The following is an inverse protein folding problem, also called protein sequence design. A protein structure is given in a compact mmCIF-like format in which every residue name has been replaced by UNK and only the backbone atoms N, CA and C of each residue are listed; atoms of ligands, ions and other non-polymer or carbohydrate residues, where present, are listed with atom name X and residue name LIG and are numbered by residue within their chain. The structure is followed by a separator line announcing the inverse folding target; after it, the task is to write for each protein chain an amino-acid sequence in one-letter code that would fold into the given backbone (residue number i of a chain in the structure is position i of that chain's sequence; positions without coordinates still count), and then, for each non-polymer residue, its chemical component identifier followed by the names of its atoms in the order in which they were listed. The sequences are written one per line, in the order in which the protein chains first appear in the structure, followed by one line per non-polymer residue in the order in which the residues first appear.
data_IF_443207259554
#
_entry.id   IF_443207259554
#
_cell.length_a   1.000
_cell.length_b   1.000
_cell.length_c   1.000
_cell.angle_alpha   90.00
_cell.angle_beta   90.00
_cell.angle_gamma   90.00
#
_symmetry.space_group_name_H-M   'P 1'
#
loop_
_entity.id
_entity.type
_entity.pdbx_description
1 polymer ?
#
# COMPACT_ATOMS: atom_id res chain seq x y z
N UNK A 1 -12.70 -26.37 -40.08
CA UNK A 1 -12.09 -27.20 -39.80
C UNK A 1 -11.70 -27.66 -38.42
N UNK A 2 -10.35 -27.71 -38.00
CA UNK A 2 -9.52 -28.01 -37.05
C UNK A 2 -9.88 -27.12 -35.63
N UNK A 3 -10.37 -26.10 -35.66
CA UNK A 3 -10.41 -25.05 -34.16
C UNK A 3 -11.38 -25.84 -33.51
N UNK A 4 -11.85 -26.50 -33.59
CA UNK A 4 -13.27 -26.86 -32.30
C UNK A 4 -12.19 -27.89 -31.76
N UNK A 5 -11.43 -28.23 -31.53
CA UNK A 5 -10.30 -29.17 -30.28
C UNK A 5 -9.65 -28.17 -29.84
N UNK A 6 -9.28 -26.67 -30.22
CA UNK A 6 -8.60 -25.56 -29.52
C UNK A 6 -9.21 -24.80 -28.34
N UNK A 7 -10.91 -24.59 -28.02
CA UNK A 7 -11.15 -24.28 -27.22
C UNK A 7 -11.24 -24.80 -25.74
N UNK A 8 -11.03 -26.31 -25.45
CA UNK A 8 -10.54 -26.45 -24.19
C UNK A 8 -8.85 -26.17 -24.00
N UNK A 9 -8.38 -26.12 -24.78
CA UNK A 9 -6.94 -25.31 -24.47
C UNK A 9 -7.23 -24.10 -23.83
N UNK A 10 -7.79 -23.45 -24.66
CA UNK A 10 -8.20 -21.83 -24.03
C UNK A 10 -8.52 -21.81 -23.30
N UNK A 11 -9.34 -22.65 -22.41
CA UNK A 11 -9.94 -22.46 -21.25
C UNK A 11 -8.71 -23.02 -19.87
N UNK A 12 -8.23 -24.01 -20.20
CA UNK A 12 -7.13 -24.89 -19.31
C UNK A 12 -6.05 -23.40 -19.21
N UNK A 13 -5.62 -22.85 -20.28
CA UNK A 13 -4.67 -21.69 -20.38
C UNK A 13 -5.09 -20.80 -19.61
N UNK A 14 -6.31 -20.07 -19.59
CA UNK A 14 -6.50 -19.35 -18.29
C UNK A 14 -6.85 -19.92 -16.97
N UNK A 15 -7.11 -20.73 -16.79
CA UNK A 15 -6.91 -21.78 -15.38
C UNK A 15 -5.69 -21.86 -14.92
N UNK A 16 -5.13 -22.07 -15.76
CA UNK A 16 -3.47 -22.16 -15.02
C UNK A 16 -3.15 -21.04 -15.06
N UNK A 17 -3.10 -19.74 -15.92
CA UNK A 17 -2.66 -18.19 -15.80
C UNK A 17 -3.20 -17.70 -14.52
N UNK A 18 -4.82 -17.79 -14.10
CA UNK A 18 -5.30 -17.81 -12.87
C UNK A 18 -4.65 -17.95 -11.66
N UNK A 19 -3.99 -19.59 -11.71
CA UNK A 19 -3.04 -19.70 -10.52
C UNK A 19 -1.13 -19.74 -10.23
N UNK A 20 -0.82 -18.91 -11.78
CA UNK A 20 0.11 -18.30 -11.44
C UNK A 20 0.62 -17.91 -10.22
N UNK A 21 -0.14 -16.64 -9.72
CA UNK A 21 0.48 -16.41 -8.50
C UNK A 21 0.96 -17.18 -7.15
N UNK A 22 0.11 -18.02 -7.37
CA UNK A 22 0.23 -19.02 -6.12
C UNK A 22 1.24 -19.70 -6.74
N UNK A 23 1.69 -20.08 -7.51
CA UNK A 23 3.30 -21.06 -8.38
C UNK A 23 4.11 -19.72 -7.67
N UNK A 24 3.93 -18.69 -7.85
CA UNK A 24 5.52 -17.93 -7.66
C UNK A 24 5.09 -17.60 -6.27
N UNK A 25 4.24 -17.59 -5.28
CA UNK A 25 4.26 -16.98 -3.82
C UNK A 25 5.17 -18.66 -3.48
N UNK A 26 4.68 -20.03 -3.68
CA UNK A 26 5.36 -21.14 -3.30
C UNK A 26 6.76 -21.09 -3.68
N UNK A 27 7.23 -20.23 -4.67
CA UNK A 27 8.96 -20.23 -4.89
C UNK A 27 9.28 -19.13 -4.06
N UNK A 28 8.97 -17.76 -3.79
CA UNK A 28 9.80 -16.52 -3.24
C UNK A 28 8.95 -17.02 -1.18
N UNK A 29 7.55 -17.21 -1.57
CA UNK A 29 7.50 -17.05 0.12
C UNK A 29 7.12 -18.92 0.85
N UNK A 30 7.51 -19.25 2.09
CA UNK A 30 8.05 -20.43 2.39
C UNK A 30 6.94 -20.40 3.42
N UNK A 31 5.98 -19.30 4.23
CA UNK A 31 5.06 -19.15 5.29
C UNK A 31 3.46 -18.97 4.75
N UNK A 32 2.76 -19.62 4.93
CA UNK A 32 0.94 -19.17 4.66
C UNK A 32 0.85 -19.77 3.42
N UNK A 33 1.82 -20.00 2.68
CA UNK A 33 1.20 -19.94 1.22
C UNK A 33 0.50 -21.60 0.94
N UNK A 34 0.46 -22.54 1.32
CA UNK A 34 -0.44 -23.45 1.58
C UNK A 34 -1.65 -23.19 1.65
N UNK A 35 -2.15 -22.31 2.99
CA UNK A 35 -3.56 -21.79 3.53
C UNK A 35 -3.69 -20.66 1.95
N UNK A 36 -3.22 -19.76 1.42
CA UNK A 36 -3.50 -18.90 0.44
C UNK A 36 -3.88 -19.46 -0.80
N UNK A 37 -2.83 -20.59 -0.84
CA UNK A 37 -3.50 -21.50 -2.06
C UNK A 37 -4.52 -22.37 -2.11
N UNK A 38 -5.15 -22.59 -0.73
CA UNK A 38 -6.42 -23.56 -0.32
C UNK A 38 -7.15 -22.40 -1.22
N UNK A 39 -7.32 -21.71 -0.38
CA UNK A 39 -8.68 -20.45 -0.92
C UNK A 39 -8.22 -20.08 -2.42
N UNK A 40 -7.29 -19.66 -3.10
CA UNK A 40 -6.88 -19.44 -4.33
C UNK A 40 -8.05 -21.17 -5.10
N UNK A 41 -7.60 -21.77 -4.65
CA UNK A 41 -8.15 -23.01 -5.44
C UNK A 41 -9.77 -23.09 -5.25
N UNK A 42 -10.38 -22.81 -4.17
CA UNK A 42 -11.60 -22.83 -3.46
C UNK A 42 -12.53 -22.20 -4.42
N UNK A 43 -11.49 -20.87 -3.75
CA UNK A 43 -12.90 -19.75 -5.02
C UNK A 43 -12.80 -19.66 -6.34
N UNK A 44 -11.96 -20.29 -6.83
CA UNK A 44 -11.60 -20.74 -8.17
C UNK A 44 -12.61 -21.50 -8.75
N UNK A 45 -12.93 -22.48 -8.24
CA UNK A 45 -13.78 -23.55 -8.85
C UNK A 45 -14.96 -23.18 -7.97
N UNK A 46 -15.62 -22.63 -7.14
CA UNK A 46 -16.65 -21.79 -7.05
C UNK A 46 -17.45 -20.67 -7.91
N UNK A 47 -16.16 -20.29 -8.51
CA UNK A 47 -16.62 -18.89 -9.51
C UNK A 47 -17.14 -19.94 -10.68
N UNK A 48 -15.81 -20.91 -11.48
CA UNK A 48 -16.75 -21.54 -12.29
C UNK A 48 -17.68 -22.15 -12.01
N UNK A 49 -17.60 -22.82 -11.15
CA UNK A 49 -18.88 -23.68 -10.75
C UNK A 49 -20.24 -22.75 -10.85
N UNK A 50 -20.05 -21.26 -10.46
CA UNK A 50 -21.50 -20.36 -10.61
C UNK A 50 -21.66 -20.11 -11.78
N UNK A 51 -20.62 -19.86 -12.57
CA UNK A 51 -20.47 -19.12 -14.23
C UNK A 51 -20.95 -20.41 -15.32
N UNK A 52 -20.81 -21.65 -15.03
CA UNK A 52 -20.60 -22.80 -15.93
C UNK A 52 -22.08 -22.36 -16.72
N UNK A 53 -23.31 -22.09 -16.53
CA UNK A 53 -24.00 -22.61 -17.45
C UNK A 53 -24.32 -21.25 -18.98
N UNK A 54 -23.53 -20.16 -18.32
CA UNK A 54 -22.59 -19.02 -19.28
C UNK A 54 -21.82 -19.28 -19.55
N UNK A 55 -21.29 -19.80 -20.75
CA UNK A 55 -20.12 -20.19 -21.32
C UNK A 55 -19.20 -19.02 -21.22
N UNK A 56 -19.79 -17.92 -22.07
CA UNK A 56 -19.04 -16.77 -22.40
C UNK A 56 -18.88 -15.57 -21.04
N UNK A 57 -19.91 -15.69 -20.44
CA UNK A 57 -19.48 -15.08 -18.64
C UNK A 57 -18.39 -15.87 -17.94
N UNK A 58 -18.50 -17.36 -18.33
CA UNK A 58 -17.38 -17.70 -17.07
C UNK A 58 -15.88 -17.79 -18.30
N UNK A 59 -15.97 -17.41 -19.55
CA UNK A 59 -14.59 -16.84 -20.28
C UNK A 59 -14.45 -15.91 -20.11
N UNK A 60 -14.51 -14.77 -19.81
CA UNK A 60 -14.68 -13.79 -19.31
C UNK A 60 -13.94 -12.98 -18.56
N UNK A 61 -14.96 -13.82 -17.33
CA UNK A 61 -14.50 -14.08 -15.87
C UNK A 61 -12.99 -14.73 -15.54
N UNK A 62 -12.74 -15.91 -16.24
CA UNK A 62 -11.49 -16.46 -16.32
C UNK A 62 -10.76 -15.69 -16.79
N UNK A 63 -10.60 -14.48 -18.01
CA UNK A 63 -9.76 -13.83 -18.81
C UNK A 63 -9.55 -12.97 -17.35
N UNK A 64 -10.35 -11.86 -17.38
CA UNK A 64 -10.24 -11.30 -15.72
C UNK A 64 -9.40 -11.50 -15.13
N UNK A 65 -9.28 -12.88 -13.98
CA UNK A 65 -9.01 -13.22 -13.26
C UNK A 65 -7.43 -13.43 -13.60
N UNK A 66 -7.12 -14.17 -15.04
CA UNK A 66 -6.02 -13.96 -15.77
C UNK A 66 -5.20 -12.67 -15.74
N UNK A 67 -5.63 -12.33 -16.29
CA UNK A 67 -5.21 -10.76 -16.41
C UNK A 67 -4.53 -10.10 -14.95
N UNK A 68 -5.62 -10.05 -13.86
CA UNK A 68 -5.23 -9.86 -12.36
C UNK A 68 -4.56 -10.55 -12.17
N UNK A 69 -3.99 -12.07 -12.02
CA UNK A 69 -3.23 -12.98 -11.75
C UNK A 69 -1.77 -12.42 -12.72
N UNK A 70 -1.38 -11.91 -13.25
CA UNK A 70 -0.55 -11.48 -13.82
C UNK A 70 0.19 -10.14 -13.21
N UNK A 71 -0.71 -9.36 -13.29
CA UNK A 71 -0.61 -7.87 -12.59
C UNK A 71 -0.02 -8.72 -10.85
N UNK A 72 -0.69 -9.49 -10.00
CA UNK A 72 0.06 -10.14 -8.95
C UNK A 72 0.95 -10.47 -8.69
N UNK A 73 1.56 -11.40 -10.07
CA UNK A 73 3.25 -12.00 -10.48
C UNK A 73 4.21 -10.80 -9.96
N UNK A 74 3.77 -9.75 -11.09
CA UNK A 74 4.29 -8.65 -11.21
C UNK A 74 4.89 -7.73 -9.88
N UNK A 75 3.79 -7.70 -9.02
CA UNK A 75 3.70 -6.85 -7.78
C UNK A 75 4.29 -7.52 -7.43
N UNK A 76 4.57 -8.70 -6.56
CA UNK A 76 5.37 -10.18 -5.71
C UNK A 76 7.12 -9.89 -6.19
N UNK A 77 7.03 -9.97 -7.39
CA UNK A 77 8.14 -10.18 -8.24
C UNK A 77 9.14 -8.96 -8.51
N UNK A 78 8.60 -7.62 -8.10
CA UNK A 78 9.13 -6.27 -7.94
C UNK A 78 8.90 -5.96 -6.88
N UNK A 79 8.14 -6.02 -5.93
CA UNK A 79 7.79 -5.63 -4.96
C UNK A 79 8.07 -6.52 -3.41
N UNK A 80 7.56 -7.43 -4.01
CA UNK A 80 7.62 -8.89 -2.94
C UNK A 80 6.68 -9.15 -1.80
N UNK A 81 5.39 -8.23 -2.28
CA UNK A 81 4.44 -8.53 -1.90
C UNK A 81 2.92 -8.78 -3.11
N UNK A 82 1.57 -9.26 -2.82
CA UNK A 82 0.62 -9.37 -4.11
C UNK A 82 -0.18 -7.88 -3.44
N UNK A 83 -1.18 -7.50 -3.99
CA UNK A 83 -1.92 -6.13 -4.35
C UNK A 83 -2.69 -6.08 -3.11
N UNK A 84 -2.29 -5.32 -2.08
CA UNK A 84 -3.52 -5.29 -0.81
C UNK A 84 -3.51 -3.74 -0.96
N UNK A 85 -4.21 -3.66 0.47
CA UNK A 85 -5.03 -2.11 0.65
C UNK A 85 -4.07 -1.18 0.52
N UNK A 86 -2.87 -0.88 0.47
CA UNK A 86 -1.92 -0.28 0.44
C UNK A 86 -1.76 0.40 -0.85
N UNK A 87 -1.65 -1.00 -1.89
CA UNK A 87 -1.63 -0.69 -3.08
C UNK A 87 -2.32 -0.07 -4.05
N UNK A 88 -3.84 -0.79 -3.29
CA UNK A 88 -4.95 0.26 -3.94
C UNK A 88 -4.79 1.67 -3.28
N UNK A 89 -4.99 1.76 -2.37
CA UNK A 89 -4.66 3.20 -1.72
C UNK A 89 -3.44 3.83 -2.76
N UNK A 90 -2.62 3.29 -2.74
CA UNK A 90 -1.48 4.03 -3.91
C UNK A 90 -1.84 4.19 -4.87
N UNK A 91 -2.42 3.64 -5.66
CA UNK A 91 -3.45 3.85 -7.06
C UNK A 91 -3.98 4.94 -6.90
N UNK A 92 -5.32 4.63 -5.86
CA UNK A 92 -6.75 5.65 -5.79
C UNK A 92 -5.64 7.16 -5.89
N UNK A 93 -4.54 7.15 -5.11
CA UNK A 93 -4.00 8.75 -4.49
C UNK A 93 -2.81 8.81 -5.64
N UNK A 94 -2.48 8.11 -6.45
CA UNK A 94 -1.91 8.38 -7.92
C UNK A 94 -2.57 9.39 -9.11
N UNK A 95 -2.00 10.40 -8.45
CA UNK A 95 -2.44 11.62 -9.87
C UNK A 95 -1.95 11.08 -11.24
N UNK A 96 -2.67 11.28 -12.27
CA UNK A 96 -2.62 11.40 -13.79
C UNK A 96 -0.75 11.88 -14.08
N UNK A 97 -0.29 12.78 -13.66
CA UNK A 97 0.77 13.26 -13.50
C UNK A 97 1.67 11.79 -13.49
N UNK A 98 1.78 11.46 -12.54
CA UNK A 98 2.37 10.16 -11.74
C UNK A 98 2.45 9.08 -12.54
N UNK A 99 0.89 8.48 -12.74
CA UNK A 99 0.93 7.54 -13.88
C UNK A 99 0.89 7.72 -15.03
N UNK A 100 1.33 8.25 -15.66
CA UNK A 100 2.01 8.65 -17.05
C UNK A 100 3.30 8.00 -17.12
N UNK A 101 4.42 8.38 -16.91
CA UNK A 101 5.26 7.79 -16.34
C UNK A 101 5.46 6.55 -16.02
N UNK A 102 4.55 6.42 -15.28
CA UNK A 102 4.71 4.40 -14.59
C UNK A 102 4.55 4.16 -15.86
N UNK A 103 3.11 4.21 -16.74
CA UNK A 103 3.02 3.52 -17.84
C UNK A 103 4.29 3.01 -18.45
N UNK A 104 5.18 4.49 -19.27
CA UNK A 104 6.37 4.25 -19.39
C UNK A 104 7.45 3.07 -19.02
N UNK A 105 7.20 2.46 -17.91
CA UNK A 105 7.90 1.37 -17.27
C UNK A 105 7.33 0.22 -16.66
N UNK A 106 6.36 0.25 -17.67
CA UNK A 106 5.05 -1.39 -17.63
C UNK A 106 6.00 -2.16 -18.51
N UNK A 107 6.40 -3.72 -17.72
CA UNK A 107 7.22 -4.17 -18.42
C UNK A 107 6.88 -4.89 -19.66
N UNK A 108 7.36 -5.12 -20.58
CA UNK A 108 6.87 -6.28 -21.71
C UNK A 108 6.29 -7.37 -21.43
N UNK A 109 6.33 -7.87 -20.54
CA UNK A 109 5.91 -9.33 -20.35
C UNK A 109 4.75 -8.79 -19.58
N UNK A 110 4.52 -8.00 -18.56
CA UNK A 110 3.15 -7.77 -18.64
C UNK A 110 1.99 -7.77 -19.91
N UNK A 111 2.34 -6.47 -20.84
CA UNK A 111 1.50 -6.26 -21.66
C UNK A 111 1.05 -7.30 -22.70
N UNK A 112 2.37 -8.17 -23.25
CA UNK A 112 2.45 -9.51 -23.97
C UNK A 112 1.76 -10.38 -23.13
N UNK A 113 1.64 -10.92 -21.93
CA UNK A 113 0.65 -11.23 -20.57
C UNK A 113 -0.71 -11.19 -20.87
N UNK A 114 -0.89 -10.05 -20.99
CA UNK A 114 -2.27 -9.28 -21.70
C UNK A 114 -2.71 -9.60 -22.69
N UNK A 115 -1.88 -9.01 -23.77
CA UNK A 115 -2.45 -9.13 -24.99
C UNK A 115 -2.69 -10.67 -25.45
N UNK A 116 -1.73 -11.34 -24.82
CA UNK A 116 -2.17 -13.12 -25.12
C UNK A 116 -3.66 -13.64 -24.27
N UNK A 117 -4.06 -13.00 -23.41
CA UNK A 117 -5.29 -13.33 -22.69
C UNK A 117 -6.22 -12.43 -23.51
N UNK A 118 -6.13 -11.54 -23.79
CA UNK A 118 -7.35 -10.72 -25.03
C UNK A 118 -7.40 -11.30 -25.94
N UNK A 119 -6.22 -12.27 -26.60
CA UNK A 119 -6.28 -13.26 -28.10
C UNK A 119 -6.94 -14.15 -27.40
N UNK A 120 -6.68 -15.21 -26.56
CA UNK A 120 -7.53 -16.07 -26.16
C UNK A 120 -8.70 -15.99 -25.69
N UNK A 121 -9.06 -15.16 -24.89
CA UNK A 121 -10.74 -14.41 -24.46
C UNK A 121 -11.35 -14.23 -26.09
N UNK A 122 -10.62 -13.85 -26.49
CA UNK A 122 -11.83 -13.11 -28.05
C UNK A 122 -11.68 -14.46 -28.94
N UNK A 123 -10.67 -15.50 -29.00
CA UNK A 123 -11.54 -16.70 -29.26
C UNK A 123 -12.16 -17.52 -29.26
N UNK A 124 -12.50 -17.34 -27.48
CA UNK A 124 -13.27 -18.01 -26.65
C UNK A 124 -14.14 -17.70 -26.96
N UNK A 125 -14.69 -16.36 -27.15
CA UNK A 125 -15.98 -15.33 -27.20
C UNK A 125 -16.51 -15.61 -28.75
N UNK A 126 -15.55 -15.85 -29.69
CA UNK A 126 -16.14 -15.90 -31.19
C UNK A 126 -17.10 -17.94 -30.93
N UNK A 127 -16.32 -18.87 -30.57
CA UNK A 127 -16.48 -20.51 -30.37
C UNK A 127 -16.45 -20.38 -28.89
N UNK A 128 -17.34 -20.51 -28.00
CA UNK A 128 -17.82 -20.64 -27.03
C UNK A 128 -17.18 -22.26 -26.26
N UNK A 129 -16.58 -22.47 -25.64
CA UNK A 129 -16.39 -24.24 -25.23
C UNK A 129 -17.68 -24.94 -24.83
N UNK A 130 -18.14 -25.77 -25.18
CA UNK A 130 -19.15 -27.21 -25.19
C UNK A 130 -18.64 -27.75 -23.73
N UNK A 131 -17.10 -27.66 -23.36
CA UNK A 131 -16.70 -28.20 -22.35
C UNK A 131 -17.51 -28.01 -20.86
N UNK A 132 -17.86 -26.45 -20.93
CA UNK A 132 -18.57 -26.07 -19.66
C UNK A 132 -20.22 -26.96 -19.11
N UNK A 133 -20.39 -27.35 -20.19
CA UNK A 133 -21.68 -27.87 -19.73
C UNK A 133 -21.58 -29.13 -19.37
N UNK A 134 -20.62 -29.70 -18.45
CA UNK A 134 -20.22 -30.59 -18.20
C UNK A 134 -21.50 -30.62 -16.73
N UNK A 135 -22.31 -31.84 -15.93
CA UNK A 135 -22.52 -32.01 -15.19
C UNK A 135 -22.15 -31.38 -13.26
N UNK A 136 -22.91 -29.94 -13.26
CA UNK A 136 -22.51 -29.31 -12.31
C UNK A 136 -22.39 -30.24 -10.69
N UNK A 137 -22.90 -31.08 -10.56
CA UNK A 137 -23.42 -31.76 -9.37
C UNK A 137 -22.26 -32.33 -8.91
N UNK A 138 -21.29 -32.92 -9.95
CA UNK A 138 -20.43 -33.60 -9.95
C UNK A 138 -18.68 -32.53 -9.59
N UNK A 139 -18.69 -31.23 -10.33
CA UNK A 139 -17.74 -30.92 -10.25
C UNK A 139 -17.92 -29.60 -8.60
N UNK A 140 -19.35 -29.47 -8.61
CA UNK A 140 -19.81 -28.76 -7.33
C UNK A 140 -19.37 -29.58 -6.25
N UNK A 141 -19.49 -31.08 -6.08
CA UNK A 141 -18.98 -31.84 -5.08
C UNK A 141 -17.35 -32.49 -5.03
N UNK A 142 -17.33 -32.17 -6.30
CA UNK A 142 -15.69 -32.35 -6.07
C UNK A 142 -15.03 -31.23 -5.91
N UNK A 143 -15.19 -30.19 -5.97
CA UNK A 143 -14.82 -28.27 -6.20
C UNK A 143 -14.73 -28.44 -4.29
N UNK A 144 -16.38 -28.80 -3.81
CA UNK A 144 -16.72 -28.85 -2.38
C UNK A 144 -16.06 -29.52 -1.56
N UNK A 145 -15.75 -30.72 -1.98
CA UNK A 145 -14.96 -31.97 -1.38
C UNK A 145 -13.65 -31.80 -1.25
N UNK A 146 -12.95 -30.58 -2.43
CA UNK A 146 -11.28 -30.29 -2.30
C UNK A 146 -11.40 -29.47 -0.98
N UNK A 147 -12.34 -28.49 -1.20
CA UNK A 147 -12.84 -27.41 -0.30
C UNK A 147 -12.74 -27.96 1.15
N UNK A 148 -13.29 -28.96 1.43
CA UNK A 148 -13.46 -29.18 2.50
C UNK A 148 -12.71 -30.09 3.20
N UNK A 149 -11.81 -30.95 2.19
CA UNK A 149 -10.94 -31.66 2.61
C UNK A 149 -9.77 -30.93 2.97
N UNK A 150 -9.39 -29.73 2.53
CA UNK A 150 -8.48 -28.70 2.52
C UNK A 150 -8.27 -28.09 3.90
N UNK A 151 -9.88 -27.44 4.13
CA UNK A 151 -10.30 -27.24 5.71
C UNK A 151 -10.40 -28.03 7.04
N UNK A 152 -9.90 -29.46 6.41
CA UNK A 152 -9.83 -30.42 8.34
C UNK A 152 -8.43 -30.32 7.82
N UNK A 153 -7.72 -30.18 6.40
CA UNK A 153 -6.26 -30.37 6.65
C UNK A 153 -5.87 -29.30 7.24
N UNK A 154 -6.48 -27.87 7.45
CA UNK A 154 -6.10 -26.70 7.93
C UNK A 154 -6.10 -26.64 9.42
N UNK A 155 -7.17 -27.01 9.34
CA UNK A 155 -8.14 -27.41 11.20
C UNK A 155 -7.15 -28.18 11.56
N UNK A 156 -6.63 -29.27 11.01
CA UNK A 156 -5.95 -30.82 11.57
C UNK A 156 -4.38 -30.19 11.88
N UNK A 157 -3.55 -29.09 10.85
CA UNK A 157 -2.22 -28.44 10.89
C UNK A 157 -2.17 -27.81 11.95
N UNK A 158 -3.35 -26.92 12.25
CA UNK A 158 -3.33 -25.74 13.19
C UNK A 158 -3.87 -26.53 14.66
N UNK A 159 -4.81 -27.22 14.74
CA UNK A 159 -4.34 -28.35 15.98
C UNK A 159 -3.16 -28.81 16.68
N UNK A 160 -2.45 -29.26 15.60
CA UNK A 160 -0.83 -29.85 15.87
C UNK A 160 -0.07 -28.94 16.45
N UNK A 161 0.06 -27.46 15.97
CA UNK A 161 0.94 -26.38 16.39
C UNK A 161 0.65 -25.24 17.42
N UNK A 162 -0.73 -25.27 17.71
CA UNK A 162 -1.37 -24.58 19.31
C UNK A 162 -0.72 -25.54 20.23
N UNK A 163 -0.39 -27.20 20.58
CA UNK A 163 0.18 -27.77 21.69
C UNK A 163 1.76 -27.18 21.81
N UNK A 164 2.26 -26.44 21.06
CA UNK A 164 3.94 -26.19 20.90
C UNK A 164 4.47 -24.72 21.26
N UNK A 165 3.46 -23.88 21.17
CA UNK A 165 4.39 -22.61 20.96
C UNK A 165 3.35 -21.54 22.33
N UNK A 166 3.99 -21.26 23.08
CA UNK A 166 3.83 -20.20 24.04
C UNK A 166 2.21 -19.32 23.68
N UNK A 167 1.55 -19.01 24.77
CA UNK A 167 0.35 -18.19 25.03
C UNK A 167 0.58 -16.46 24.79
N UNK A 168 1.93 -16.39 24.83
CA UNK A 168 2.56 -14.77 24.45
C UNK A 168 1.73 -13.69 23.69
N UNK A 169 1.41 -14.40 22.75
CA UNK A 169 1.18 -13.34 21.52
C UNK A 169 -0.30 -14.12 20.63
N UNK A 170 -1.11 -13.40 21.17
CA UNK A 170 -2.55 -14.12 19.91
C UNK A 170 -2.37 -13.42 18.82
N UNK A 171 -2.04 -14.15 17.40
CA UNK A 171 -1.63 -13.70 16.25
C UNK A 171 -2.55 -14.64 15.05
N UNK A 172 -3.09 -15.72 15.80
CA UNK A 172 -3.73 -16.59 14.57
C UNK A 172 -4.63 -15.89 13.20
N UNK A 173 -5.36 -15.09 14.39
CA UNK A 173 -6.49 -14.42 13.54
C UNK A 173 -5.98 -13.44 12.39
N UNK A 174 -4.69 -13.01 12.60
CA UNK A 174 -4.46 -11.89 11.64
C UNK A 174 -3.57 -12.82 10.77
N UNK A 175 -2.55 -13.43 11.43
CA UNK A 175 -1.97 -14.37 9.96
C UNK A 175 -3.00 -15.29 9.04
N UNK A 176 -4.45 -15.68 9.60
CA UNK A 176 -5.05 -16.36 8.96
C UNK A 176 -5.92 -15.40 7.85
N UNK A 177 -6.10 -13.99 8.19
CA UNK A 177 -6.96 -13.39 7.56
C UNK A 177 -6.03 -12.57 6.58
N UNK A 178 -4.28 -12.52 6.55
CA UNK A 178 -3.33 -12.43 5.96
C UNK A 178 -3.22 -13.48 5.02
N UNK A 179 -3.49 -14.47 5.13
CA UNK A 179 -3.40 -15.54 4.35
C UNK A 179 -4.57 -15.82 3.18
N UNK A 180 -5.81 -15.46 3.97
CA UNK A 180 -7.16 -15.23 2.62
C UNK A 180 -7.14 -14.40 2.10
N UNK A 181 -6.11 -12.75 2.39
CA UNK A 181 -6.18 -11.92 1.48
C UNK A 181 -5.08 -12.00 0.04
N UNK A 182 -4.12 -12.84 0.33
CA UNK A 182 -2.75 -13.23 -0.35
C UNK A 182 -3.36 -14.57 -1.41
N UNK A 183 -4.29 -15.04 -0.92
CA UNK A 183 -5.28 -16.28 -1.92
C UNK A 183 -6.03 -15.69 -2.88
N UNK A 184 -5.29 -15.44 -3.63
CA UNK A 184 -5.67 -14.72 -5.54
C UNK A 184 -6.88 -16.10 -6.15
N UNK A 185 -7.60 -15.61 -7.02
CA UNK A 185 -8.58 -14.47 -7.14
C UNK A 185 -9.14 -14.42 -5.50
N UNK A 186 -9.93 -14.91 -4.78
CA UNK A 186 -10.91 -14.90 -3.57
C UNK A 186 -10.48 -13.75 -2.53
N UNK A 187 -9.15 -13.44 -2.19
CA UNK A 187 -8.56 -12.36 -1.45
C UNK A 187 -9.40 -11.47 -2.08
N UNK A 188 -9.15 -11.03 -3.34
CA UNK A 188 -9.38 -9.59 -3.97
C UNK A 188 -10.54 -8.76 -3.30
N UNK A 189 -11.39 -9.41 -3.57
CA UNK A 189 -12.83 -8.96 -2.77
C UNK A 189 -12.34 -8.52 -1.46
N UNK A 190 -11.73 -9.19 -0.77
CA UNK A 190 -11.37 -8.96 0.75
C UNK A 190 -10.59 -7.23 0.90
N UNK A 191 -10.13 -7.21 -0.21
CA UNK A 191 -8.58 -6.47 -0.14
C UNK A 191 -9.45 -5.06 -0.78
N UNK A 192 -10.67 -5.25 -1.17
CA UNK A 192 -11.28 -4.09 -2.37
C UNK A 192 -12.26 -3.49 -0.85
N UNK A 193 -13.19 -4.38 -0.25
CA UNK A 193 -13.87 -4.42 0.78
C UNK A 193 -12.82 -3.32 2.12
N UNK A 194 -11.79 -3.93 2.62
CA UNK A 194 -11.03 -3.54 2.67
C UNK A 194 -10.11 -2.00 2.85
N UNK A 195 -10.09 -1.88 1.84
CA UNK A 195 -10.00 -0.80 1.48
C UNK A 195 -11.04 0.50 1.45
N UNK A 196 -11.97 -0.01 0.54
CA UNK A 196 -13.38 1.42 1.39
C UNK A 196 -13.66 1.24 2.88
N UNK A 197 -13.59 -0.01 2.90
CA UNK A 197 -13.68 0.24 4.84
C UNK A 197 -12.49 1.43 5.66
N UNK A 198 -11.22 1.48 5.01
CA UNK A 198 -10.23 2.20 5.44
C UNK A 198 -10.39 3.69 4.83
N UNK A 199 -10.93 4.09 4.18
CA UNK A 199 -10.90 5.35 3.31
C UNK A 199 -12.53 6.19 4.12
N UNK A 200 -13.39 4.75 4.11
CA UNK A 200 -14.73 5.40 5.25
C UNK A 200 -14.24 5.69 6.34
N UNK A 201 -13.28 4.90 7.29
CA UNK A 201 -12.39 5.29 8.60
C UNK A 201 -12.08 6.91 8.53
N UNK A 202 -10.80 6.54 7.55
CA UNK A 202 -10.07 8.19 7.24
C UNK A 202 -11.21 9.38 7.31
N UNK A 203 -12.47 9.09 6.89
CA UNK A 203 -13.21 10.48 6.35
C UNK A 203 -13.44 10.53 7.90
N UNK A 204 -14.11 9.66 8.43
CA UNK A 204 -14.97 9.29 9.75
C UNK A 204 -13.89 9.42 11.08
N UNK A 205 -12.61 10.11 10.57
CA UNK A 205 -11.31 9.92 11.69
C UNK A 205 -11.76 11.50 12.26
N UNK A 206 -11.73 12.22 11.15
CA UNK A 206 -11.44 13.80 11.47
C UNK A 206 -12.65 14.61 12.90
N UNK A 207 -13.64 13.88 12.35
CA UNK A 207 -15.09 14.01 12.93
C UNK A 207 -14.99 13.40 14.10
N UNK A 208 -14.61 12.31 14.67
CA UNK A 208 -14.60 11.77 15.82
C UNK A 208 -13.15 12.17 16.81
N UNK A 209 -12.32 13.07 16.33
CA UNK A 209 -11.16 13.67 16.87
C UNK A 209 -11.36 14.83 17.07
N UNK A 210 -12.65 15.46 16.36
CA UNK A 210 -12.90 17.27 16.51
C UNK A 210 -12.52 17.09 17.57
N UNK A 211 -13.19 16.67 19.13
CA UNK A 211 -13.23 17.02 20.84
C UNK A 211 -11.93 16.42 20.99
N UNK A 212 -10.71 15.74 20.61
CA UNK A 212 -9.82 15.34 20.84
C UNK A 212 -8.57 16.58 21.31
N UNK A 213 -7.90 16.19 22.47
CA UNK A 213 -7.17 17.04 23.52
C UNK A 213 -5.75 16.52 24.18
N UNK A 214 -5.06 17.10 23.49
CA UNK A 214 -3.57 16.22 24.67
C UNK A 214 -3.66 16.99 26.05
N UNK A 215 -4.33 17.87 26.01
CA UNK A 215 -4.12 18.37 27.66
C UNK A 215 -2.48 18.88 27.54
N UNK A 216 -1.82 19.50 26.23
CA UNK A 216 -0.60 19.57 26.21
C UNK A 216 -0.09 21.27 26.83
N UNK A 217 1.07 21.50 27.63
CA UNK A 217 1.17 22.98 28.09
C UNK A 217 2.87 22.82 28.28
N UNK A 218 3.13 24.13 27.79
CA UNK A 218 4.64 24.17 27.98
C UNK A 218 4.78 24.67 29.36
N UNK A 219 5.78 24.34 29.90
CA UNK A 219 6.52 24.83 31.26
C UNK A 219 6.85 26.29 30.88
N UNK A 220 6.55 26.65 31.78
CA UNK A 220 6.91 28.46 31.80
C UNK A 220 8.34 28.72 32.56
N UNK A 221 9.20 28.59 31.83
CA UNK A 221 10.71 28.63 32.38
C UNK A 221 11.22 29.98 31.69
N UNK A 222 11.23 30.89 32.48
CA UNK A 222 11.78 32.67 32.58
C UNK A 222 11.13 33.04 30.54
N UNK A 223 11.50 34.45 30.62
CA UNK A 223 11.65 34.96 29.14
C UNK A 223 12.54 34.51 28.26
N UNK A 224 11.87 33.73 27.37
CA UNK A 224 12.91 32.88 26.80
C UNK A 224 12.30 33.97 25.24
N UNK A 225 13.62 33.44 24.30
CA UNK A 225 13.77 34.23 22.97
C UNK A 225 12.51 33.44 22.44
N UNK A 226 12.43 34.19 21.33
CA UNK A 226 11.00 32.68 20.30
C UNK A 226 11.81 31.65 19.99
N UNK A 227 10.93 30.30 19.60
CA UNK A 227 11.50 29.30 19.76
C UNK A 227 10.70 28.78 18.11
N UNK A 228 11.33 28.20 17.72
CA UNK A 228 11.31 27.25 16.08
C UNK A 228 11.82 26.43 16.36
N UNK A 229 11.41 25.57 16.04
CA UNK A 229 11.21 23.95 16.30
C UNK A 229 10.91 23.76 14.51
N UNK A 230 11.51 22.89 14.00
CA UNK A 230 11.94 22.40 12.55
C UNK A 230 11.67 21.04 12.40
N UNK A 231 10.77 20.38 11.80
CA UNK A 231 10.57 18.87 11.87
C UNK A 231 10.89 18.43 10.17
N UNK A 232 11.96 18.01 9.52
CA UNK A 232 11.81 17.66 8.33
C UNK A 232 11.65 16.60 7.92
N UNK A 233 10.38 15.91 7.02
CA UNK A 233 10.32 14.53 6.76
C UNK A 233 10.91 14.41 5.47
N UNK A 234 11.87 13.80 5.51
CA UNK A 234 12.57 13.23 4.09
C UNK A 234 11.44 11.88 3.24
N UNK A 235 12.04 11.85 2.49
CA UNK A 235 11.40 11.04 1.17
C UNK A 235 12.59 9.79 0.86
N UNK A 236 12.30 8.99 0.90
CA UNK A 236 13.69 7.88 0.36
C UNK A 236 15.04 7.70 0.37
N UNK A 237 15.40 8.39 1.41
CA UNK A 237 16.48 8.82 1.80
C UNK A 237 16.99 7.52 2.76
N UNK A 238 17.99 6.45 2.15
CA UNK A 238 19.00 5.28 2.79
C UNK A 238 20.12 5.76 3.28
N UNK A 239 19.57 5.58 4.52
CA UNK A 239 20.48 5.58 5.64
C UNK A 239 21.68 5.09 5.18
N UNK A 240 22.14 4.41 4.39
CA UNK A 240 23.66 3.77 4.10
C UNK A 240 23.81 4.48 3.31
N UNK A 241 23.24 5.56 2.57
CA UNK A 241 24.30 6.13 1.49
C UNK A 241 24.42 7.58 1.81
N UNK A 242 23.82 7.92 2.80
CA UNK A 242 24.78 9.34 3.75
C UNK A 242 26.10 9.31 4.36
N UNK A 243 27.01 9.53 3.77
CA UNK A 243 28.74 10.36 4.10
C UNK A 243 28.36 10.00 6.02
N UNK A 244 27.76 10.99 6.25
CA UNK A 244 27.34 11.11 8.17
C UNK A 244 27.37 9.84 8.49
N UNK A 245 26.92 8.83 7.67
CA UNK A 245 26.72 7.23 8.18
C UNK A 245 27.68 6.25 7.87
N UNK A 246 28.82 6.44 6.93
CA UNK A 246 29.97 6.00 6.39
C UNK A 246 29.98 5.30 4.77
N UNK A 247 29.07 6.35 4.32
CA UNK A 247 28.94 5.96 2.80
C UNK A 247 30.16 6.85 2.10
N UNK A 248 30.37 5.92 0.97
CA UNK A 248 31.74 6.13 0.45
C UNK A 248 31.94 7.18 -0.40
N UNK A 249 30.71 7.94 -0.54
CA UNK A 249 30.85 9.52 -1.39
C UNK A 249 29.91 10.55 -0.71
N UNK A 250 30.86 11.66 -0.78
CA UNK A 250 30.46 13.31 -0.09
C UNK A 250 28.82 13.46 -0.36
N UNK A 251 27.99 12.51 0.28
CA UNK A 251 26.59 12.91 0.01
C UNK A 251 26.02 13.68 1.30
N UNK A 252 26.84 14.28 2.38
CA UNK A 252 26.41 14.91 3.38
C UNK A 252 27.09 16.07 3.52
N UNK A 253 27.98 16.69 2.88
CA UNK A 253 29.60 17.49 3.06
C UNK A 253 29.09 19.11 3.96
N UNK A 254 27.92 19.31 4.13
CA UNK A 254 26.93 20.45 4.94
C UNK A 254 26.87 19.89 6.62
N UNK A 255 26.45 19.03 6.40
CA UNK A 255 25.79 18.32 7.72
C UNK A 255 27.06 17.99 8.13
N UNK A 256 27.88 17.25 7.73
CA UNK A 256 29.13 15.84 7.87
C UNK A 256 30.33 17.68 8.73
N UNK A 257 29.80 18.41 8.00
CA UNK A 257 30.93 20.28 8.56
C UNK A 257 30.42 20.33 9.78
N UNK A 258 29.05 19.98 10.22
CA UNK A 258 28.26 20.49 11.65
C UNK A 258 29.33 19.60 12.57
N UNK A 259 28.74 20.63 13.85
CA UNK A 259 29.81 20.64 15.58
C UNK A 259 28.57 20.00 16.46
N UNK A 260 27.33 20.47 15.73
CA UNK A 260 26.23 20.45 16.64
C UNK A 260 25.14 19.64 16.39
N UNK A 261 25.60 18.56 15.82
CA UNK A 261 24.58 17.71 14.60
C UNK A 261 24.70 16.86 16.08
N UNK A 262 23.89 15.90 15.93
CA UNK A 262 23.24 14.74 16.48
C UNK A 262 22.67 13.32 15.57
N UNK A 263 23.72 12.30 15.20
CA UNK A 263 23.14 11.25 14.17
C UNK A 263 22.67 10.02 14.78
N UNK A 264 21.65 9.29 14.69
CA UNK A 264 21.32 8.81 15.21
C UNK A 264 21.34 7.07 14.19
N UNK A 265 22.42 6.62 14.99
CA UNK A 265 22.63 5.16 13.60
C UNK A 265 21.84 3.91 14.03
N UNK A 266 20.90 3.83 14.85
CA UNK A 266 19.95 2.79 14.86
C UNK A 266 18.33 3.32 14.73
N UNK A 267 18.06 4.32 13.49
CA UNK A 267 16.88 4.61 13.69
C UNK A 267 16.29 4.05 12.70
N UNK A 268 15.47 3.08 12.60
CA UNK A 268 14.14 2.75 11.81
C UNK A 268 13.36 3.53 11.22
N UNK A 269 12.68 3.06 10.03
CA UNK A 269 11.13 3.51 9.64
C UNK A 269 10.55 2.50 10.27
N UNK A 270 9.08 2.50 10.11
CA UNK A 270 8.02 1.87 10.26
C UNK A 270 7.83 0.84 8.98
N UNK A 271 7.88 1.44 8.07
CA UNK A 271 7.48 0.62 6.76
C UNK A 271 8.14 1.76 5.88
N UNK A 272 8.27 0.82 4.39
CA UNK A 272 8.59 1.29 3.48
C UNK A 272 7.52 2.74 2.59
N UNK A 273 6.71 2.70 2.85
CA UNK A 273 5.67 3.41 2.41
C UNK A 273 5.31 5.15 3.23
N UNK A 274 5.70 6.06 2.57
CA UNK A 274 4.86 7.32 3.59
C UNK A 274 4.04 7.47 4.07
N UNK A 275 3.03 7.25 3.37
CA UNK A 275 1.53 6.64 3.79
C UNK A 275 1.27 5.77 5.37
N UNK A 276 2.71 4.90 5.65
CA UNK A 276 2.71 3.87 7.03
C UNK A 276 3.82 4.42 7.62
N UNK A 277 4.68 5.23 7.58
CA UNK A 277 5.88 5.78 8.11
C UNK A 277 5.22 7.39 9.06
N UNK A 278 4.93 8.09 8.30
CA UNK A 278 4.51 9.40 8.91
C UNK A 278 3.75 9.29 9.94
N UNK A 279 2.35 8.23 10.00
CA UNK A 279 1.56 8.71 11.15
C UNK A 279 2.03 7.99 12.17
N UNK A 280 3.20 7.04 12.57
CA UNK A 280 3.71 6.74 12.77
C UNK A 280 5.02 7.80 13.94
N UNK A 281 5.80 8.57 12.73
CA UNK A 281 6.50 9.45 12.98
C UNK A 281 5.68 10.59 13.86
N UNK A 282 4.72 11.14 13.10
CA UNK A 282 3.88 12.66 13.98
C UNK A 282 2.74 11.82 15.08
N UNK A 283 2.80 11.06 15.50
CA UNK A 283 1.47 10.64 16.30
C UNK A 283 2.36 9.35 17.66
N UNK A 284 1.70 8.93 18.26
CA UNK A 284 1.69 7.84 19.58
C UNK A 284 0.99 7.04 19.06
N UNK A 285 0.82 6.41 17.58
CA UNK A 285 0.65 4.93 16.86
C UNK A 285 2.02 4.56 17.30
N UNK A 286 1.38 3.11 17.73
CA UNK A 286 1.97 1.88 17.91
C UNK A 286 2.83 1.32 16.57
N UNK A 287 4.32 1.53 16.38
CA UNK A 287 5.09 0.78 15.31
C UNK A 287 4.04 -0.57 14.63
N UNK A 288 3.69 -0.97 15.27
CA UNK A 288 2.98 -2.45 15.26
C UNK A 288 1.84 -2.31 14.85
N UNK A 289 0.84 -1.08 14.64
CA UNK A 289 -0.26 -0.98 14.09
C UNK A 289 -0.44 -1.27 13.08
N UNK A 290 -1.99 -1.61 12.70
CA UNK A 290 -1.74 -2.11 10.91
C UNK A 290 -2.96 -0.87 10.70
N UNK A 291 -3.61 -0.60 11.44
CA UNK A 291 -4.75 1.09 11.41
C UNK A 291 -4.15 1.89 10.43
N UNK A 292 -4.98 2.43 9.33
CA UNK A 292 -4.75 3.65 8.57
C UNK A 292 -5.05 4.91 9.73
N UNK A 293 -5.62 4.51 10.17
CA UNK A 293 -6.03 6.06 11.19
C UNK A 293 -5.45 5.65 12.71
N UNK A 294 -5.40 6.42 13.99
CA UNK A 294 -5.09 6.45 15.05
C UNK A 294 -6.45 7.02 16.02
N UNK A 295 -6.19 6.53 16.94
CA UNK A 295 -7.22 7.47 18.66
C UNK A 295 -7.25 8.91 18.76
N UNK A 296 -6.08 9.30 18.39
CA UNK A 296 -5.43 10.61 18.36
C UNK A 296 -4.71 11.50 17.53
N UNK A 297 -5.28 12.54 17.50
CA UNK A 297 -4.45 13.67 16.63
C UNK A 297 -2.96 13.82 16.84
N UNK A 298 -2.44 14.31 15.92
CA UNK A 298 -1.20 14.37 15.64
C UNK A 298 -0.02 15.37 16.71
N UNK A 299 1.50 15.67 16.98
CA UNK A 299 2.19 15.99 17.11
C UNK A 299 1.67 17.69 17.07
N UNK A 300 1.55 17.95 15.67
CA UNK A 300 0.92 19.26 15.66
C UNK A 300 -0.32 19.66 16.25
N UNK A 301 -1.01 18.95 16.75
CA UNK A 301 -2.02 19.55 17.22
C UNK A 301 -1.49 19.49 19.06
N UNK A 302 -0.64 18.75 19.51
CA UNK A 302 -0.10 18.59 21.05
C UNK A 302 0.53 20.27 20.91
N UNK A 303 1.74 20.43 19.80
CA UNK A 303 2.31 21.47 19.52
C UNK A 303 1.40 23.10 19.84
N UNK A 304 -0.08 22.95 19.01
CA UNK A 304 -1.06 24.04 19.29
C UNK A 304 -1.42 23.96 19.98
N UNK A 305 -2.02 23.07 21.18
CA UNK A 305 -2.09 23.19 22.38
C UNK A 305 -1.01 24.06 22.92
N UNK A 306 -0.31 23.51 22.92
CA UNK A 306 1.25 24.17 23.95
C UNK A 306 1.33 25.83 23.36
N UNK A 307 0.59 25.65 22.66
CA UNK A 307 1.20 27.98 22.01
C UNK A 307 2.18 28.01 21.00
N UNK A 308 2.26 26.66 20.02
CA UNK A 308 3.11 27.18 19.37
C UNK A 308 1.76 27.33 17.71
N UNK A 309 2.73 28.56 17.01
CA UNK A 309 1.92 28.29 15.60
C UNK A 309 2.34 27.29 14.84
N UNK A 310 1.40 26.23 14.28
CA UNK A 310 1.85 25.23 14.07
C UNK A 310 1.80 25.52 12.27
N UNK A 311 2.64 24.78 11.28
CA UNK A 311 2.75 25.06 10.09
C UNK A 311 2.96 23.50 9.49
N UNK A 312 2.15 23.17 8.15
CA UNK A 312 2.22 22.20 7.55
C UNK A 312 2.94 22.89 6.09
N UNK A 313 4.49 22.56 5.82
CA UNK A 313 4.58 23.31 4.39
C UNK A 313 5.16 21.41 3.69
N UNK A 314 4.36 21.58 2.22
CA UNK A 314 4.85 20.14 1.78
C UNK A 314 5.33 20.30 0.32
N UNK A 315 5.81 20.24 -0.41
CA UNK A 315 6.07 19.95 -1.84
C UNK A 315 6.04 18.57 -2.16
N UNK A 316 5.49 17.84 -1.67
CA UNK A 316 4.28 16.91 -2.22
C UNK A 316 2.97 17.50 -2.77
N UNK A 317 1.91 16.97 -3.77
CA UNK A 317 0.75 17.08 -4.08
C UNK A 317 0.09 16.69 -2.89
N UNK A 318 -0.88 17.23 -2.25
CA UNK A 318 -1.98 17.04 -1.88
C UNK A 318 -2.91 15.74 -2.46
N UNK A 319 -2.46 14.36 -2.36
CA UNK A 319 -3.35 13.73 -2.49
C UNK A 319 -4.65 13.18 -2.00
N UNK A 320 -5.72 13.48 -2.53
CA UNK A 320 -7.01 13.89 -2.10
C UNK A 320 -7.55 14.53 -1.13
N UNK A 321 -8.32 15.50 -1.07
CA UNK A 321 -8.25 16.37 0.18
C UNK A 321 -8.77 15.89 1.46
N UNK A 322 -9.48 14.43 1.43
CA UNK A 322 -9.97 13.87 2.67
C UNK A 322 -9.52 12.39 2.61
N UNK A 323 -8.46 11.85 1.72
CA UNK A 323 -8.01 10.51 1.08
C UNK A 323 -6.52 9.73 2.20
N UNK A 324 -5.61 10.57 2.28
CA UNK A 324 -4.71 10.28 2.89
C UNK A 324 -4.39 10.87 4.06
N UNK A 325 -3.98 9.45 4.83
CA UNK A 325 -3.63 9.75 6.08
C UNK A 325 -2.50 10.83 6.88
N UNK A 326 -1.53 11.26 5.80
CA UNK A 326 -1.04 12.40 6.02
C UNK A 326 -1.35 13.58 5.71
N UNK A 327 -2.33 13.84 4.52
CA UNK A 327 -3.60 14.81 4.96
C UNK A 327 -4.20 15.15 5.90
N UNK A 328 -4.86 14.05 6.52
CA UNK A 328 -5.74 13.83 7.95
C UNK A 328 -4.58 14.72 9.48
N UNK A 329 -3.57 14.49 9.49
CA UNK A 329 -2.65 14.68 10.14
C UNK A 329 -1.87 16.16 9.56
N UNK A 330 -2.15 16.36 8.67
CA UNK A 330 -1.78 17.71 7.75
C UNK A 330 -2.66 19.02 8.45
N UNK A 331 -3.90 18.90 8.68
CA UNK A 331 -5.00 19.30 8.93
C UNK A 331 -5.10 19.61 10.69
N UNK A 332 -4.03 19.28 11.27
CA UNK A 332 -4.20 19.75 12.78
C UNK A 332 -3.20 20.83 12.66
N UNK A 333 -2.40 21.30 11.68
CA UNK A 333 -1.75 22.18 11.48
C UNK A 333 -2.86 23.48 11.54
N UNK A 334 -2.33 24.78 12.32
CA UNK A 334 -2.78 26.35 12.23
C UNK A 334 -2.94 26.91 10.91
N UNK A 335 -1.97 26.28 10.20
CA UNK A 335 -1.94 26.24 8.56
C UNK A 335 -1.14 25.59 7.55
N UNK A 336 -2.05 24.67 6.55
CA UNK A 336 -1.30 24.07 5.50
C UNK A 336 -0.64 24.50 4.20
N UNK A 337 0.46 24.44 3.93
CA UNK A 337 0.90 24.93 2.76
C UNK A 337 1.30 23.79 1.60
N UNK A 338 0.69 23.38 0.15
CA UNK A 338 1.19 22.49 -0.64
C UNK A 338 1.50 22.86 -1.72
N UNK A 339 3.29 23.46 -1.73
CA UNK A 339 3.98 24.11 -3.06
C UNK A 339 3.85 23.45 -3.94
N UNK A 340 3.85 22.15 -4.37
CA UNK A 340 3.50 21.35 -5.21
C UNK A 340 1.98 22.23 -6.56
N UNK A 341 2.35 22.04 -7.57
CA UNK A 341 0.74 22.65 -8.37
C UNK A 341 0.30 21.32 -8.64
N UNK A 342 -0.62 21.12 -8.39
CA UNK A 342 -1.60 19.35 -8.54
C UNK A 342 -1.49 19.00 -9.83
N UNK A 343 -0.93 19.50 -11.11
CA UNK A 343 -0.42 19.43 -12.17
C UNK A 343 0.98 19.10 -12.71
N UNK A 344 1.01 18.02 -12.22
CA UNK A 344 2.96 17.21 -12.38
C UNK A 344 3.49 17.32 -14.18
N UNK A 345 2.50 17.83 -14.43
CA UNK A 345 3.26 17.89 -16.22
C UNK A 345 4.22 18.90 -16.12
N UNK A 346 4.94 19.78 -15.38
CA UNK A 346 5.49 20.84 -15.07
C UNK A 346 6.85 19.76 -14.21
N UNK A 347 8.22 20.34 -14.53
CA UNK A 347 9.29 19.98 -13.93
C UNK A 347 9.18 19.96 -12.57
N UNK A 348 9.47 18.70 -11.91
CA UNK A 348 9.12 18.86 -10.38
C UNK A 348 9.78 19.89 -9.46
N UNK A 349 8.48 20.08 -8.64
CA UNK A 349 9.18 20.96 -7.56
C UNK A 349 10.24 20.41 -6.69
N UNK A 350 11.30 21.19 -6.49
CA UNK A 350 12.44 20.50 -6.05
C UNK A 350 12.27 20.89 -4.59
N UNK A 351 12.98 20.25 -3.50
CA UNK A 351 12.89 20.94 -1.77
C UNK A 351 13.36 21.76 -1.50
N UNK A 352 14.55 22.75 -2.68
CA UNK A 352 15.02 23.84 -2.57
C UNK A 352 13.99 25.19 -2.54
N UNK A 353 13.35 24.68 -3.55
CA UNK A 353 11.64 25.43 -3.65
C UNK A 353 10.82 25.78 -2.42
N UNK A 354 11.02 25.27 -1.30
CA UNK A 354 10.21 25.32 -0.13
C UNK A 354 11.09 26.26 0.85
N UNK A 355 12.34 26.71 0.77
CA UNK A 355 13.15 27.78 1.32
C UNK A 355 12.56 29.23 1.22
N UNK A 356 12.05 29.44 0.22
CA UNK A 356 11.88 31.16 0.56
C UNK A 356 10.29 30.94 1.38
N UNK A 357 9.62 29.90 1.22
CA UNK A 357 8.53 29.92 2.29
C UNK A 357 8.69 29.94 3.39
N UNK A 358 9.50 28.55 3.92
CA UNK A 358 10.29 29.13 4.87
C UNK A 358 10.87 30.46 5.54
N UNK A 359 11.71 30.83 4.65
CA UNK A 359 12.14 32.43 4.77
C UNK A 359 11.19 33.23 5.33
N UNK A 360 9.95 33.08 4.22
CA UNK A 360 8.88 33.71 4.38
C UNK A 360 8.03 34.27 5.71
N UNK A 361 7.83 32.99 6.55
CA UNK A 361 7.36 32.29 7.76
C UNK A 361 8.34 32.73 8.77
N UNK A 362 9.84 32.56 8.58
CA UNK A 362 10.75 33.14 9.73
C UNK A 362 10.94 34.28 9.78
N UNK A 363 10.20 35.37 8.97
CA UNK A 363 10.71 36.72 9.19
C UNK A 363 9.38 37.14 9.63
N UNK A 364 8.35 36.70 8.88
CA UNK A 364 6.72 37.47 9.20
C UNK A 364 6.14 37.25 9.93
N UNK A 365 6.28 35.88 10.63
CA UNK A 365 5.73 35.82 12.20
C UNK A 365 6.67 35.61 13.48
N UNK A 366 6.12 36.55 14.17
CA UNK A 366 6.83 36.12 15.49
C UNK A 366 6.81 35.42 16.77
N UNK A 367 5.89 34.51 16.48
CA UNK A 367 5.22 33.30 17.52
C UNK A 367 6.13 32.66 17.75
N UNK A 368 5.95 31.48 18.92
CA UNK A 368 6.40 30.34 18.67
C UNK A 368 6.56 29.85 17.94
N UNK A 369 6.83 28.79 16.45
CA UNK A 369 7.09 28.28 15.38
C UNK A 369 6.67 26.43 15.40
N UNK A 370 6.23 25.93 15.51
CA UNK A 370 6.07 24.56 15.04
C UNK A 370 6.08 24.08 13.83
N UNK A 371 7.14 24.04 12.70
CA UNK A 371 6.93 23.82 11.54
C UNK A 371 7.35 22.61 11.25
N UNK A 372 6.48 21.74 10.43
CA UNK A 372 6.51 20.81 9.48
C UNK A 372 6.87 20.93 8.06
N UNK A 373 8.49 20.34 7.80
CA UNK A 373 8.38 20.13 6.22
C UNK A 373 8.66 19.04 5.72
N UNK A 374 7.51 18.70 4.78
CA UNK A 374 7.28 17.39 4.01
C UNK A 374 7.88 17.67 2.66
N UNK A 375 9.24 16.85 2.36
CA UNK A 375 9.74 17.15 1.17
C UNK A 375 9.52 15.91 0.55
N UNK A 376 9.48 15.96 -1.34
CA UNK A 376 9.94 15.14 -1.99
C UNK A 376 11.17 14.21 -2.19
N UNK A 377 12.21 15.10 -1.81
CA UNK A 377 13.10 14.03 -1.69
C UNK A 377 13.60 13.59 -2.60
N UNK A 378 14.27 11.78 -2.12
CA UNK A 378 14.71 10.88 -3.28
C UNK A 378 13.38 10.06 -3.88
N UNK A 379 11.76 10.96 -4.42
CA UNK A 379 11.16 10.00 -4.32
C UNK A 379 11.48 9.50 -6.04
N UNK A 380 10.17 9.09 -6.81
CA UNK A 380 10.58 8.46 -8.13
C UNK A 380 10.76 9.56 -9.01
N UNK A 381 11.48 9.57 -10.37
CA UNK A 381 11.95 10.51 -11.29
C UNK A 381 13.20 10.99 -10.61
N UNK A 382 14.25 10.09 -9.70
CA UNK A 382 15.33 10.90 -9.42
C UNK A 382 16.24 11.78 -10.38
N UNK A 383 15.79 11.99 -11.81
CA UNK A 383 16.54 13.34 -12.57
C UNK A 383 15.83 14.20 -12.70
N UNK A 384 14.48 14.42 -12.27
CA UNK A 384 13.48 15.40 -11.97
C UNK A 384 13.75 16.60 -11.20
N UNK A 385 14.78 15.66 -10.06
CA UNK A 385 14.58 16.11 -8.42
C UNK A 385 16.42 17.17 -8.27
#
# INVERSE_FOLDING_TARGET
MRWGKCAPVGVVLLVVGSLLPLAVLLAVCKEGVLISGLYAVAGLSISVSMLRRLPRLTCTWLALISAGAILQVEMLLRFGGMVDVNALALVSETTSGEALPLLHSVPVRLLSGWALIVVIWAGLMLRPPQLLRWPGRRLALFGGGVCAALLAIVVAFEGWHQTTVDAAFDQPSLERMEALRRGYPTGMPLVIWEYFRQRRELVAADARLESFRFGASRAVVGSWPRRVHVLVIGETGRADHWALNGYSRDSTPRLSSRNDLISFKKFYSRATFTRLSVPVILSRKPPGSVEATFGERSLLQAAREAGYHTVWLSNQAPMGFHDSPITVLAKDADEVRFVSPVDYRHAGVRDEDLLPHVRRLLAADQRDLFLVIHTMGSHFRYRDR
#
